data_IF_818150921098
#
_entry.id   IF_818150921098
#
_cell.length_a   1.000
_cell.length_b   1.000
_cell.length_c   1.000
_cell.angle_alpha   90.00
_cell.angle_beta   90.00
_cell.angle_gamma   90.00
#
_symmetry.space_group_name_H-M   'P 1'
#
loop_
_entity.id
_entity.type
_entity.pdbx_description
1 polymer ?
#
# COMPACT_ATOMS: atom_id res chain seq x y z
N UNK A 1 41.83 39.98 -16.71
CA UNK A 1 41.04 39.82 -15.36
C UNK A 1 40.62 38.23 -15.61
N UNK A 2 41.37 37.00 -14.77
CA UNK A 2 40.66 36.44 -14.41
C UNK A 2 39.56 35.79 -14.16
N UNK A 3 38.32 35.23 -14.16
CA UNK A 3 37.27 35.06 -13.86
C UNK A 3 37.06 33.96 -12.41
N UNK A 4 36.70 33.64 -11.56
CA UNK A 4 36.52 33.18 -10.27
C UNK A 4 36.13 31.90 -10.13
N UNK A 5 37.16 31.17 -9.22
CA UNK A 5 36.95 29.38 -9.79
C UNK A 5 35.39 29.00 -9.30
N UNK A 6 35.00 28.60 -9.93
CA UNK A 6 33.55 28.12 -9.37
C UNK A 6 33.54 27.07 -8.34
N UNK A 7 32.93 27.10 -7.43
CA UNK A 7 33.02 25.97 -6.07
C UNK A 7 31.84 24.58 -6.72
N UNK A 8 32.74 23.56 -6.68
CA UNK A 8 31.87 22.85 -6.55
C UNK A 8 31.04 22.50 -5.61
N UNK A 9 29.92 22.33 -5.43
CA UNK A 9 28.72 22.17 -4.41
C UNK A 9 28.56 20.59 -4.58
N UNK A 10 29.69 19.65 -3.53
CA UNK A 10 29.64 18.37 -3.39
C UNK A 10 27.76 18.12 -2.68
N UNK A 11 27.28 17.81 -3.78
CA UNK A 11 26.02 17.02 -3.14
C UNK A 11 26.35 15.71 -2.77
N UNK A 12 26.98 15.46 -1.47
CA UNK A 12 26.94 14.04 -0.91
C UNK A 12 26.12 13.65 -0.43
N UNK A 13 24.97 13.61 -0.77
CA UNK A 13 23.22 13.02 -0.32
C UNK A 13 24.18 11.44 -0.80
N UNK A 14 24.15 11.16 0.42
CA UNK A 14 24.09 8.69 0.86
C UNK A 14 22.82 9.23 -0.33
N UNK A 15 22.08 8.77 -1.50
CA UNK A 15 20.74 8.12 -1.75
C UNK A 15 20.43 7.01 -0.92
N UNK A 16 19.86 7.32 -0.15
CA UNK A 16 19.60 5.63 0.85
C UNK A 16 18.09 5.09 -0.11
N UNK A 17 19.02 4.02 -0.42
CA UNK A 17 18.05 2.95 -1.55
C UNK A 17 17.01 3.17 -0.70
N UNK A 18 15.85 3.06 -1.86
CA UNK A 18 14.31 2.96 -1.42
C UNK A 18 14.05 2.10 -1.24
N UNK A 19 13.23 1.75 0.28
CA UNK A 19 12.79 -0.06 0.40
C UNK A 19 11.95 -0.73 -0.79
N UNK A 20 11.02 -0.01 -0.93
CA UNK A 20 10.46 -0.37 -2.26
C UNK A 20 10.51 0.87 -3.43
N UNK A 21 10.63 0.61 -4.89
CA UNK A 21 10.67 1.98 -6.16
C UNK A 21 9.68 1.38 -7.00
N UNK A 22 9.01 2.02 -7.47
CA UNK A 22 8.19 1.82 -8.59
C UNK A 22 8.44 2.91 -9.81
N UNK A 23 9.19 2.43 -10.85
CA UNK A 23 9.59 3.13 -11.81
C UNK A 23 8.83 3.31 -12.98
N UNK A 24 8.27 4.75 -13.23
CA UNK A 24 7.32 4.76 -14.17
C UNK A 24 7.12 3.80 -15.01
N UNK A 25 5.97 2.94 -14.35
CA UNK A 25 5.55 1.93 -14.81
C UNK A 25 3.85 2.03 -15.77
N UNK A 26 3.84 1.29 -16.74
CA UNK A 26 2.58 1.38 -17.40
C UNK A 26 2.05 -0.19 -17.00
N UNK A 27 0.65 -0.06 -17.20
CA UNK A 27 -0.14 -1.47 -17.10
C UNK A 27 -1.32 -1.55 -17.85
N UNK A 28 -1.38 -2.71 -18.55
CA UNK A 28 -2.48 -2.55 -20.03
C UNK A 28 -2.91 -3.79 -19.46
N UNK A 29 -4.39 -4.34 -19.42
CA UNK A 29 -5.32 -5.01 -19.05
C UNK A 29 -5.68 -5.62 -20.63
N UNK A 30 -5.94 -6.60 -21.06
CA UNK A 30 -6.82 -7.51 -22.55
C UNK A 30 -5.78 -6.83 -23.42
N UNK A 31 -4.30 -6.56 -23.65
CA UNK A 31 -3.47 -5.61 -24.23
C UNK A 31 -4.36 -4.41 -24.92
N UNK A 32 -5.48 -3.48 -24.46
CA UNK A 32 -5.84 -2.93 -24.96
C UNK A 32 -5.91 -1.66 -24.02
N UNK A 33 -6.31 -2.04 -22.70
CA UNK A 33 -7.12 -1.22 -22.02
C UNK A 33 -6.17 -0.44 -21.24
N UNK A 34 -4.97 0.62 -21.07
CA UNK A 34 -4.46 1.26 -20.48
C UNK A 34 -4.66 2.27 -18.99
N UNK A 35 -4.37 1.72 -18.18
CA UNK A 35 -4.66 1.69 -17.08
C UNK A 35 -3.43 2.80 -16.18
N UNK A 36 -2.38 1.74 -15.85
CA UNK A 36 -1.46 3.00 -15.70
C UNK A 36 -0.48 3.58 -16.88
N UNK A 37 -0.09 4.58 -16.42
CA UNK A 37 0.37 5.83 -17.49
C UNK A 37 1.90 6.36 -16.92
N UNK A 38 2.94 5.34 -16.60
CA UNK A 38 4.02 5.84 -16.00
C UNK A 38 3.62 6.52 -14.64
N UNK A 39 3.48 5.72 -13.53
CA UNK A 39 3.37 5.51 -12.36
C UNK A 39 4.71 5.41 -11.74
N UNK A 40 5.23 6.57 -10.68
CA UNK A 40 6.61 6.21 -9.82
C UNK A 40 6.29 6.23 -8.72
N UNK A 41 6.86 6.26 -7.38
CA UNK A 41 7.01 6.10 -6.03
C UNK A 41 7.85 5.17 -5.67
N UNK A 42 8.03 6.00 -4.32
CA UNK A 42 8.68 4.95 -3.31
C UNK A 42 7.98 4.83 -2.21
N UNK A 43 8.61 3.67 -1.36
CA UNK A 43 8.37 3.30 0.25
C UNK A 43 9.59 3.50 0.92
N UNK A 44 10.15 4.46 1.66
CA UNK A 44 11.52 3.99 2.84
C UNK A 44 11.36 2.60 3.85
N UNK A 45 12.00 1.99 4.24
CA UNK A 45 12.18 1.24 5.33
C UNK A 45 11.22 1.86 6.37
N UNK A 46 10.53 0.93 7.05
CA UNK A 46 9.60 1.36 8.20
C UNK A 46 8.66 2.86 8.24
N UNK A 47 8.62 3.50 6.70
CA UNK A 47 7.67 4.06 6.54
C UNK A 47 6.18 3.20 6.33
N UNK A 48 5.11 4.30 6.61
CA UNK A 48 3.75 4.39 6.05
C UNK A 48 3.50 5.13 5.21
N UNK A 49 2.89 4.76 4.02
CA UNK A 49 2.87 5.26 2.67
C UNK A 49 1.29 5.09 1.98
N UNK A 50 0.94 6.14 1.50
CA UNK A 50 -0.64 6.31 1.40
C UNK A 50 -0.43 6.47 -0.14
N UNK A 51 -1.23 5.60 -0.90
CA UNK A 51 -1.58 5.83 -2.21
C UNK A 51 -3.27 6.03 -2.51
N UNK A 52 -3.04 7.45 -2.83
CA UNK A 52 -4.62 8.34 -2.78
C UNK A 52 -5.09 8.50 -3.94
N UNK A 53 -6.61 8.53 -3.76
CA UNK A 53 -6.82 8.41 -5.64
C UNK A 53 -8.62 8.10 -5.08
N UNK A 54 -9.49 8.72 -6.50
CA UNK A 54 -10.48 7.42 -6.20
C UNK A 54 -10.86 6.75 -7.16
N UNK A 55 -11.93 6.04 -6.99
CA UNK A 55 -12.09 4.61 -7.76
C UNK A 55 -12.03 4.77 -9.27
N UNK A 56 -11.03 3.95 -9.34
CA UNK A 56 -10.67 3.86 -10.81
C UNK A 56 -9.72 4.96 -11.06
N UNK A 57 -8.85 5.38 -10.00
CA UNK A 57 -7.25 6.14 -10.42
C UNK A 57 -6.27 4.94 -10.78
N UNK A 58 -6.76 3.83 -10.23
CA UNK A 58 -5.44 3.15 -10.40
C UNK A 58 -4.37 2.40 -9.48
N UNK A 59 -5.36 2.99 -8.39
CA UNK A 59 -4.68 2.35 -6.79
C UNK A 59 -4.49 0.80 -6.62
N UNK A 60 -5.40 0.07 -6.57
CA UNK A 60 -5.54 -1.48 -6.50
C UNK A 60 -4.50 -2.03 -8.17
N UNK A 61 -4.76 -1.56 -8.94
CA UNK A 61 -3.90 -1.90 -10.24
C UNK A 61 -2.47 -1.75 -9.55
N UNK A 62 -1.96 -0.36 -8.82
CA UNK A 62 -0.58 -0.41 -8.56
C UNK A 62 -0.21 -1.75 -7.98
N UNK A 63 -1.13 -1.80 -6.55
CA UNK A 63 -0.93 -3.24 -5.75
C UNK A 63 -0.42 -4.18 -6.47
N UNK A 64 -1.70 -4.33 -6.97
CA UNK A 64 -1.08 -5.75 -8.03
C UNK A 64 0.11 -6.02 -8.86
N UNK A 65 0.03 -4.90 -9.48
CA UNK A 65 1.69 -4.62 -10.17
C UNK A 65 3.02 -5.50 -9.26
N UNK A 66 2.67 -4.37 -7.78
CA UNK A 66 4.21 -4.73 -7.17
C UNK A 66 4.04 -6.21 -6.38
N UNK A 67 2.74 -6.48 -6.42
CA UNK A 67 2.78 -8.41 -6.21
C UNK A 67 2.26 -8.95 -7.31
N UNK A 68 2.33 -8.62 -8.11
CA UNK A 68 2.81 -9.05 -9.91
C UNK A 68 1.32 -10.46 -9.78
N UNK A 69 -0.05 -9.74 -9.33
CA UNK A 69 -0.88 -10.43 -9.19
C UNK A 69 -1.63 -9.89 -10.60
N UNK A 70 -1.31 -8.98 -11.35
CA UNK A 70 -1.99 -8.28 -12.77
C UNK A 70 -2.30 -9.82 -13.91
N UNK A 71 -1.71 -10.87 -13.88
CA UNK A 71 -1.73 -11.37 -14.90
C UNK A 71 -3.06 -12.67 -14.19
N UNK A 72 -3.58 -12.54 -12.87
CA UNK A 72 -4.48 -13.44 -13.07
C UNK A 72 -6.02 -12.57 -13.15
N UNK A 73 -5.97 -11.62 -14.12
CA UNK A 73 -6.92 -10.46 -14.38
C UNK A 73 -6.69 -10.52 -15.92
N UNK A 74 -5.46 -11.01 -16.48
CA UNK A 74 -5.43 -10.49 -17.66
C UNK A 74 -4.77 -9.23 -17.89
N UNK A 75 -3.80 -8.37 -17.31
CA UNK A 75 -3.12 -7.30 -16.49
C UNK A 75 -1.56 -7.92 -17.31
N UNK A 76 -0.91 -6.77 -17.31
CA UNK A 76 0.61 -6.65 -17.35
C UNK A 76 1.67 -5.44 -17.56
N UNK A 77 2.54 -5.28 -17.00
CA UNK A 77 3.51 -4.46 -16.42
C UNK A 77 4.40 -4.43 -18.18
N UNK A 78 3.90 -3.03 -18.88
CA UNK A 78 4.66 -3.08 -20.16
C UNK A 78 5.47 -2.52 -20.50
N UNK A 79 5.98 -1.52 -19.41
CA UNK A 79 6.95 -0.36 -19.29
C UNK A 79 7.32 -0.28 -17.90
N UNK A 80 8.56 0.25 -17.61
CA UNK A 80 9.33 0.43 -16.49
C UNK A 80 9.34 -0.75 -15.51
N UNK A 81 9.99 -0.90 -14.28
CA UNK A 81 10.40 -1.57 -13.61
C UNK A 81 10.36 -1.41 -11.57
N UNK A 82 9.82 -2.12 -11.39
CA UNK A 82 9.71 -2.43 -9.65
C UNK A 82 11.31 -3.28 -8.52
N UNK A 83 11.66 -1.98 -7.99
CA UNK A 83 12.88 -2.61 -7.25
C UNK A 83 11.96 -2.93 -5.67
N UNK A 84 12.27 -3.86 -5.14
CA UNK A 84 12.60 -3.75 -3.54
C UNK A 84 13.92 -3.90 -2.75
N UNK A 85 14.10 -3.85 -1.97
CA UNK A 85 15.91 -3.57 -1.72
C UNK A 85 16.59 -3.93 -2.72
N UNK A 86 16.54 -2.92 -4.00
CA UNK A 86 17.31 -2.44 -5.17
C UNK A 86 17.31 -3.94 -6.07
N UNK A 87 16.79 -5.13 -5.49
CA UNK A 87 16.41 -6.01 -6.22
C UNK A 87 14.73 -5.85 -7.08
N UNK A 88 15.22 -6.21 -8.90
CA UNK A 88 13.76 -6.23 -9.51
C UNK A 88 12.96 -7.56 -9.58
N UNK A 89 12.21 -7.26 -8.88
CA UNK A 89 10.66 -8.32 -8.58
C UNK A 89 9.30 -8.21 -9.76
N UNK A 90 9.32 -7.28 -10.38
CA UNK A 90 8.52 -7.79 -11.53
C UNK A 90 7.85 -8.71 -12.66
N UNK A 91 8.92 -9.16 -12.06
CA UNK A 91 9.26 -10.68 -13.16
C UNK A 91 8.96 -11.85 -12.36
N UNK A 92 9.05 -11.90 -10.80
CA UNK A 92 8.85 -13.15 -9.71
C UNK A 92 7.24 -13.26 -10.44
N UNK A 93 7.29 -14.70 -9.17
CA UNK A 93 5.90 -15.03 -8.83
C UNK A 93 5.70 -14.76 -7.79
N UNK A 94 4.04 -14.39 -7.85
CA UNK A 94 3.33 -14.13 -6.10
C UNK A 94 4.17 -14.86 -4.84
N UNK A 95 4.42 -16.11 -5.02
CA UNK A 95 4.84 -17.15 -3.94
C UNK A 95 6.38 -16.71 -3.57
N UNK A 96 7.23 -15.99 -4.59
CA UNK A 96 8.45 -15.29 -4.07
C UNK A 96 8.90 -14.33 -3.34
N UNK A 97 7.67 -13.18 -4.24
CA UNK A 97 7.48 -12.26 -3.39
C UNK A 97 6.84 -12.59 -2.17
N UNK A 98 6.19 -13.25 -1.99
CA UNK A 98 5.58 -13.25 -0.29
C UNK A 98 6.74 -13.91 0.31
N UNK A 99 7.65 -14.57 -0.09
CA UNK A 99 9.14 -15.25 0.35
C UNK A 99 9.94 -14.23 0.98
N UNK A 100 9.97 -12.95 -0.28
CA UNK A 100 11.23 -12.10 0.22
C UNK A 100 10.61 -11.21 1.21
N UNK A 101 9.13 -11.07 1.73
CA UNK A 101 8.65 -10.28 2.79
C UNK A 101 7.63 -9.52 2.29
N UNK A 102 7.07 -9.45 1.25
CA UNK A 102 5.86 -8.38 0.65
C UNK A 102 4.61 -9.56 0.68
N UNK A 103 3.76 -8.89 1.60
CA UNK A 103 2.22 -9.68 1.34
C UNK A 103 1.62 -8.27 0.88
N UNK A 104 0.04 -8.89 -0.09
CA UNK A 104 -0.80 -8.03 -0.02
C UNK A 104 -2.27 -8.68 0.49
N UNK A 105 -2.63 -7.28 1.14
CA UNK A 105 -3.80 -7.39 1.65
C UNK A 105 -5.44 -6.89 0.72
N UNK A 106 -5.73 -8.07 -0.43
CA UNK A 106 -6.66 -7.34 -1.17
C UNK A 106 -7.53 -6.78 -0.83
N UNK A 107 -8.24 -5.80 -1.02
CA UNK A 107 -9.84 -5.22 -1.06
C UNK A 107 -11.13 -6.40 -1.08
N UNK A 108 -11.77 -6.00 -0.34
CA UNK A 108 -12.99 -7.24 -0.29
C UNK A 108 -12.68 -8.58 1.15
N UNK A 109 -11.40 -8.37 1.48
CA UNK A 109 -11.08 -9.38 2.77
C UNK A 109 -10.43 -10.88 2.20
N UNK A 110 -11.38 -11.24 1.47
CA UNK A 110 -10.98 -12.54 1.01
C UNK A 110 -10.80 -13.62 2.05
N UNK A 111 -11.03 -14.00 2.79
CA UNK A 111 -11.29 -14.85 3.97
C UNK A 111 -11.65 -15.98 3.61
N UNK A 112 -10.99 -17.11 3.78
CA UNK A 112 -12.00 -18.35 3.37
C UNK A 112 -12.78 -18.56 4.00
N UNK A 113 -14.23 -18.58 3.61
CA UNK A 113 -15.28 -18.56 4.41
C UNK A 113 -15.28 -19.96 4.81
N UNK A 114 -15.40 -21.01 4.84
CA UNK A 114 -15.52 -22.28 5.09
C UNK A 114 -14.75 -22.37 6.55
N UNK A 115 -13.77 -22.07 6.40
CA UNK A 115 -11.80 -22.07 7.54
C UNK A 115 -12.79 -21.14 8.60
N UNK A 116 -12.11 -21.62 9.56
CA UNK A 116 -12.26 -21.15 10.98
C UNK A 116 -11.13 -19.81 10.83
N UNK A 117 -11.56 -18.93 12.04
CA UNK A 117 -10.62 -17.63 11.84
C UNK A 117 -8.90 -18.21 11.91
N UNK A 118 -8.69 -19.37 13.42
CA UNK A 118 -7.29 -20.03 12.73
C UNK A 118 -6.91 -20.68 12.11
N UNK A 119 -7.56 -21.17 11.30
CA UNK A 119 -7.23 -21.87 9.94
C UNK A 119 -6.59 -21.03 9.14
N UNK A 120 -7.60 -20.00 9.02
CA UNK A 120 -7.48 -18.88 8.18
C UNK A 120 -5.69 -17.98 8.58
N UNK A 121 -5.50 -17.82 9.60
CA UNK A 121 -4.46 -17.35 10.29
C UNK A 121 -3.46 -17.89 9.71
N UNK A 122 -3.38 -19.68 9.97
CA UNK A 122 -2.83 -20.71 9.49
C UNK A 122 -1.96 -20.67 8.41
N UNK A 123 -2.92 -20.48 7.44
CA UNK A 123 -2.79 -20.82 5.93
C UNK A 123 -1.21 -19.47 5.56
N UNK A 124 -1.99 -17.85 6.23
CA UNK A 124 -0.47 -17.48 5.42
C UNK A 124 1.32 -17.72 5.98
N UNK A 125 1.11 -18.92 7.28
CA UNK A 125 2.01 -19.41 7.22
C UNK A 125 3.00 -20.22 6.31
N UNK A 126 2.00 -20.67 5.41
CA UNK A 126 2.35 -21.86 3.84
C UNK A 126 3.48 -21.62 3.51
N UNK A 127 4.06 -20.46 2.75
CA UNK A 127 5.05 -20.16 2.41
C UNK A 127 7.00 -20.11 2.87
N UNK A 128 6.56 -20.27 4.21
CA UNK A 128 7.44 -20.89 5.27
C UNK A 128 7.49 -22.63 5.75
N UNK A 129 6.67 -23.11 4.78
CA UNK A 129 6.77 -24.64 5.24
C UNK A 129 6.17 -25.53 6.16
N UNK A 130 5.45 -25.95 6.22
CA UNK A 130 4.50 -26.66 6.79
C UNK A 130 5.00 -27.34 8.28
N UNK A 131 6.00 -26.70 9.06
CA UNK A 131 6.53 -26.85 10.14
C UNK A 131 7.52 -25.57 10.23
N UNK A 132 7.11 -24.16 9.66
CA UNK A 132 7.72 -23.35 10.43
C UNK A 132 8.09 -23.41 11.60
N UNK A 133 9.35 -23.16 12.18
CA UNK A 133 9.43 -23.15 13.54
C UNK A 133 8.68 -21.54 14.00
N UNK A 134 8.07 -21.96 15.24
CA UNK A 134 7.45 -20.47 15.63
C UNK A 134 5.87 -20.17 15.54
N UNK A 135 5.11 -21.10 14.15
CA UNK A 135 4.09 -20.55 14.07
C UNK A 135 3.27 -20.46 15.00
N UNK A 136 3.33 -21.43 16.50
CA UNK A 136 2.05 -20.88 17.57
C UNK A 136 2.41 -19.56 17.93
N UNK A 137 3.82 -19.13 18.20
CA UNK A 137 4.44 -18.01 18.80
C UNK A 137 3.83 -16.94 17.76
N UNK A 138 3.83 -16.89 16.56
CA UNK A 138 3.73 -15.94 15.42
C UNK A 138 1.75 -15.40 15.75
N UNK A 139 1.16 -17.03 15.55
CA UNK A 139 -0.36 -17.51 16.10
C UNK A 139 -0.63 -16.43 17.07
N UNK A 140 0.24 -16.38 18.56
CA UNK A 140 -0.32 -15.92 19.77
C UNK A 140 0.09 -14.44 19.46
N UNK A 141 1.03 -14.11 18.98
CA UNK A 141 1.36 -12.64 18.64
C UNK A 141 0.49 -12.04 17.49
N UNK A 142 -0.17 -12.55 17.09
CA UNK A 142 -1.53 -11.58 16.44
C UNK A 142 -2.68 -11.76 16.79
N UNK A 143 -2.78 -12.64 17.89
CA UNK A 143 -3.85 -12.54 18.66
C UNK A 143 -3.73 -11.03 19.66
N UNK A 144 -2.77 -11.05 20.17
CA UNK A 144 -1.86 -9.88 20.79
C UNK A 144 -2.34 -8.59 20.24
N UNK A 145 -2.48 -8.63 18.83
CA UNK A 145 -3.17 -7.41 18.17
C UNK A 145 -4.42 -7.55 17.81
N UNK A 146 -4.86 -8.61 17.55
CA UNK A 146 -6.28 -8.61 17.61
C UNK A 146 -7.21 -9.79 18.21
N UNK A 147 -7.59 -8.98 19.82
CA UNK A 147 -7.72 -9.67 20.93
C UNK A 147 -9.31 -10.60 20.38
N UNK A 148 -9.94 -9.76 19.63
CA UNK A 148 -11.13 -10.24 19.40
C UNK A 148 -11.28 -11.92 18.35
N UNK A 149 -10.09 -11.79 17.41
CA UNK A 149 -9.73 -13.50 16.63
C UNK A 149 -9.63 -14.39 17.77
N UNK A 150 -8.72 -13.70 18.76
CA UNK A 150 -8.68 -15.38 19.54
C UNK A 150 -9.67 -15.60 20.36
N UNK A 151 -10.75 -15.07 20.85
CA UNK A 151 -12.38 -15.02 21.36
C UNK A 151 -12.92 -16.02 19.73
N UNK A 152 -12.96 -15.06 18.98
CA UNK A 152 -13.71 -16.00 17.74
C UNK A 152 -12.79 -16.85 16.98
N UNK A 153 -11.58 -17.77 17.16
CA UNK A 153 -11.17 -18.40 16.69
C UNK A 153 -11.33 -20.04 15.97
N UNK A 154 -12.42 -20.42 16.57
CA UNK A 154 -13.21 -21.53 15.76
C UNK A 154 -14.15 -20.88 15.76
N UNK A 155 -14.83 -19.75 15.42
CA UNK A 155 -15.66 -19.65 14.18
C UNK A 155 -15.72 -19.77 12.80
N UNK A 156 -15.97 -20.10 12.00
CA UNK A 156 -16.26 -20.31 10.46
C UNK A 156 -15.92 -18.06 10.23
N UNK A 157 -15.12 -18.16 9.36
CA UNK A 157 -14.77 -16.70 9.04
C UNK A 157 -15.99 -16.29 8.84
N UNK A 158 -16.70 -16.96 7.67
CA UNK A 158 -17.51 -16.54 6.36
C UNK A 158 -19.16 -15.87 7.54
N UNK A 159 -19.13 -16.37 8.90
CA UNK A 159 -19.85 -16.16 10.25
C UNK A 159 -19.53 -15.11 11.09
N UNK A 160 -18.10 -14.13 10.71
CA UNK A 160 -17.94 -13.24 11.51
C UNK A 160 -17.73 -11.99 11.00
N UNK A 161 -18.03 -10.91 11.73
CA UNK A 161 -18.19 -9.22 11.53
C UNK A 161 -17.00 -8.82 10.18
N UNK A 162 -17.72 -8.03 9.74
CA UNK A 162 -16.76 -7.16 8.85
C UNK A 162 -15.24 -6.62 8.88
N UNK A 163 -15.44 -6.43 9.98
CA UNK A 163 -14.16 -5.76 10.92
C UNK A 163 -13.38 -6.92 11.18
N UNK A 164 -14.34 -8.64 11.42
CA UNK A 164 -13.34 -9.36 12.12
C UNK A 164 -12.58 -9.97 10.86
N UNK A 165 -13.56 -10.09 9.80
CA UNK A 165 -12.81 -10.61 8.72
C UNK A 165 -11.51 -10.01 7.87
N UNK A 166 -11.19 -8.36 8.08
CA UNK A 166 -10.67 -7.74 7.79
C UNK A 166 -8.96 -7.57 8.89
N UNK A 167 -9.88 -7.70 10.39
CA UNK A 167 -8.51 -8.26 10.94
C UNK A 167 -7.91 -9.49 10.55
N UNK A 168 -8.92 -10.51 10.43
CA UNK A 168 -8.62 -12.03 9.95
C UNK A 168 -7.68 -11.54 8.64
N UNK A 169 -8.13 -11.04 7.51
CA UNK A 169 -6.71 -10.87 6.36
C UNK A 169 -5.56 -9.97 6.56
N UNK A 170 -5.26 -9.40 7.65
CA UNK A 170 -4.17 -8.38 7.66
C UNK A 170 -3.45 -9.21 8.68
N UNK A 171 -4.27 -10.18 9.62
CA UNK A 171 -3.53 -11.07 10.70
C UNK A 171 -2.64 -12.51 9.28
N UNK A 172 -3.57 -12.98 8.60
CA UNK A 172 -3.03 -13.90 8.16
C UNK A 172 -1.67 -13.38 7.34
N UNK A 173 -1.65 -12.17 6.66
CA UNK A 173 -0.55 -11.48 6.14
C UNK A 173 0.21 -11.27 7.25
N UNK A 174 0.41 -11.12 8.16
CA UNK A 174 1.35 -11.24 9.63
C UNK A 174 1.93 -12.33 10.18
N UNK A 175 1.12 -13.88 9.30
CA UNK A 175 2.00 -15.07 9.41
C UNK A 175 3.29 -15.14 8.53
N UNK A 176 3.14 -14.50 7.48
CA UNK A 176 4.01 -15.13 6.90
C UNK A 176 5.63 -14.29 7.15
N UNK A 177 5.34 -13.33 8.13
CA UNK A 177 6.22 -12.45 9.15
C UNK A 177 6.97 -11.37 7.63
N UNK A 178 5.72 -10.67 6.99
CA UNK A 178 6.25 -10.05 6.16
C UNK A 178 7.16 -8.59 6.56
N UNK A 179 8.05 -8.23 5.64
CA UNK A 179 8.74 -6.57 6.03
C UNK A 179 8.28 -5.63 5.32
N UNK A 180 7.07 -6.23 4.46
CA UNK A 180 6.20 -4.63 3.35
C UNK A 180 4.52 -5.39 3.48
N UNK A 181 4.07 -4.83 3.82
CA UNK A 181 2.30 -4.96 3.25
C UNK A 181 1.75 -3.89 2.52
N UNK A 182 1.53 -4.60 1.90
CA UNK A 182 0.26 -3.81 0.65
C UNK A 182 -0.93 -4.37 0.99
N UNK A 183 -1.84 -2.80 1.92
CA UNK A 183 -3.43 -3.01 2.20
C UNK A 183 -4.23 -1.97 0.88
N UNK A 184 -5.34 -2.84 0.41
CA UNK A 184 -6.23 -2.40 -0.45
C UNK A 184 -6.88 -2.36 0.34
N UNK A 185 -7.77 -0.57 0.31
CA UNK A 185 -8.84 0.03 1.02
C UNK A 185 -9.30 -0.61 1.84
N UNK A 186 -8.34 -1.00 3.09
CA UNK A 186 -8.70 -1.43 4.50
C UNK A 186 -9.78 -0.91 5.47
N UNK A 187 -10.00 0.29 5.13
CA UNK A 187 -11.37 1.00 5.81
C UNK A 187 -12.44 0.67 4.95
N UNK A 188 -12.24 0.12 3.99
CA UNK A 188 -13.88 0.23 2.76
C UNK A 188 -14.98 -0.44 3.52
N UNK A 189 -16.46 -0.14 4.05
CA UNK A 189 -17.22 -0.73 4.48
C UNK A 189 -17.24 -1.25 5.58
N UNK A 190 -16.26 -0.57 6.75
CA UNK A 190 -15.96 -0.45 8.16
C UNK A 190 -16.82 0.57 8.93
N UNK A 191 -17.50 0.37 10.23
CA UNK A 191 -17.61 1.22 10.73
C UNK A 191 -16.33 2.18 11.53
N UNK A 192 -16.58 3.37 11.53
CA UNK A 192 -15.06 4.51 11.60
C UNK A 192 -14.90 4.12 12.79
N UNK A 193 -15.35 3.76 14.37
CA UNK A 193 -14.16 3.07 14.98
C UNK A 193 -13.58 1.92 14.74
N UNK A 194 -14.21 1.10 13.52
CA UNK A 194 -12.76 -0.02 13.18
C UNK A 194 -12.19 0.21 12.66
N UNK A 195 -12.62 1.07 11.38
CA UNK A 195 -10.61 1.72 10.49
C UNK A 195 -10.36 2.74 11.81
N UNK A 196 -10.37 3.40 12.80
CA UNK A 196 -9.65 3.81 13.35
C UNK A 196 -8.71 2.74 14.19
N UNK A 197 -9.22 1.34 15.08
CA UNK A 197 -8.49 0.41 15.42
C UNK A 197 -7.86 -0.59 14.37
N UNK A 198 -8.14 -0.22 12.89
CA UNK A 198 -7.00 -1.05 12.49
C UNK A 198 -5.74 -0.11 12.00
N UNK A 199 -6.00 1.14 11.70
CA UNK A 199 -5.14 1.89 11.50
C UNK A 199 -3.95 2.43 12.37
N UNK A 200 -4.39 2.36 13.83
CA UNK A 200 -3.84 2.15 15.25
C UNK A 200 -2.70 0.88 15.01
N UNK A 201 -3.25 -0.38 15.07
CA UNK A 201 -3.05 -1.33 14.42
C UNK A 201 -1.99 -1.28 13.69
N UNK A 202 -2.20 -1.30 12.41
CA UNK A 202 -1.22 -0.69 11.06
C UNK A 202 0.09 0.34 11.83
N UNK A 203 -0.21 1.07 12.73
CA UNK A 203 0.99 2.00 13.24
C UNK A 203 1.68 1.61 14.03
N UNK A 204 0.96 0.46 15.10
CA UNK A 204 1.62 -0.28 16.02
C UNK A 204 2.62 -1.14 15.11
N UNK A 205 2.43 -2.01 14.38
CA UNK A 205 2.81 -3.06 13.76
C UNK A 205 4.16 -2.13 13.21
N UNK A 206 3.98 -1.10 12.62
CA UNK A 206 4.97 -0.18 12.00
C UNK A 206 6.44 -0.26 12.86
N UNK A 207 5.75 0.66 13.82
CA UNK A 207 6.41 0.99 15.20
C UNK A 207 7.14 -0.12 16.03
N UNK A 208 6.61 -1.10 16.34
CA UNK A 208 7.20 -2.30 17.10
C UNK A 208 7.71 -2.92 15.98
N UNK A 209 7.24 -3.61 14.90
CA UNK A 209 7.71 -4.99 13.98
C UNK A 209 8.49 -4.32 13.02
N UNK A 210 8.70 -3.04 12.71
CA UNK A 210 9.46 -2.46 11.49
C UNK A 210 8.80 -2.61 10.62
N UNK A 211 7.35 -3.26 10.02
CA UNK A 211 6.82 -3.45 9.04
C UNK A 211 6.89 -2.25 8.23
N UNK A 212 6.98 -2.18 7.13
CA UNK A 212 6.61 -1.15 5.93
C UNK A 212 5.46 -0.82 5.32
N UNK A 213 4.44 0.09 4.84
CA UNK A 213 2.98 -0.12 4.28
C UNK A 213 3.10 0.71 3.14
N UNK A 214 2.64 0.00 2.14
CA UNK A 214 2.19 0.92 1.24
C UNK A 214 0.15 0.94 1.38
N UNK A 215 -0.47 1.88 1.42
CA UNK A 215 -1.96 1.97 1.97
C UNK A 215 -2.73 2.52 0.62
N UNK A 216 -3.52 2.02 -0.35
CA UNK A 216 -4.37 1.98 -0.91
C UNK A 216 -5.54 2.29 -0.80
N UNK A 217 -5.86 3.82 -0.53
CA UNK A 217 -7.39 4.45 0.40
C UNK A 217 -8.14 5.81 -0.37
N UNK A 218 -9.30 5.29 -0.72
CA UNK A 218 -10.38 6.39 -0.93
C UNK A 218 -10.16 7.58 -0.03
N UNK A 219 -10.43 6.95 1.39
CA UNK A 219 -10.85 7.88 2.35
C UNK A 219 -9.28 8.68 3.28
N UNK A 220 -8.88 9.54 2.04
CA UNK A 220 -8.05 11.05 1.87
C UNK A 220 -7.57 10.98 3.57
N UNK A 221 -8.60 11.62 4.21
CA UNK A 221 -8.51 12.39 5.59
C UNK A 221 -8.15 11.01 6.46
N UNK A 222 -9.01 9.90 6.38
CA UNK A 222 -7.87 8.72 7.59
C UNK A 222 -6.59 8.48 7.04
N UNK A 223 -6.33 8.24 5.95
CA UNK A 223 -4.91 7.75 5.03
C UNK A 223 -3.81 8.84 5.38
N UNK A 224 -4.09 9.94 5.86
CA UNK A 224 -3.24 10.89 5.64
C UNK A 224 -2.89 10.97 7.42
N UNK A 225 -3.59 10.85 8.19
CA UNK A 225 -3.62 10.89 9.43
C UNK A 225 -2.31 9.96 9.96
N UNK A 226 -2.52 8.81 9.38
CA UNK A 226 -1.38 8.03 9.88
C UNK A 226 -0.42 7.52 9.24
N UNK A 227 -0.11 8.10 7.83
CA UNK A 227 0.67 7.70 6.35
C UNK A 227 2.35 9.00 6.48
N UNK A 228 2.99 8.77 6.73
CA UNK A 228 4.52 9.40 6.81
C UNK A 228 4.44 10.22 4.94
N UNK A 229 3.86 9.81 4.47
CA UNK A 229 4.61 10.15 3.00
C UNK A 229 3.16 10.01 1.92
N UNK A 230 2.48 10.57 0.83
CA UNK A 230 0.81 10.37 0.31
C UNK A 230 1.86 10.77 -1.37
N UNK A 231 0.91 9.87 -2.20
CA UNK A 231 0.72 9.76 -3.40
C UNK A 231 -0.91 9.80 -3.79
N UNK A 232 -1.26 10.83 -4.63
CA UNK A 232 -2.16 11.44 -5.25
C UNK A 232 -2.46 10.95 -6.67
N UNK A 233 -3.50 9.86 -6.81
CA UNK A 233 -3.22 8.88 -8.03
C UNK A 233 -4.36 9.16 -8.71
N UNK A 234 -4.93 10.19 -9.82
CA UNK A 234 -5.91 10.74 -11.08
C UNK A 234 -5.41 10.06 -12.89
N UNK A 235 -6.37 8.87 -12.96
CA UNK A 235 -6.29 8.81 -14.18
C UNK A 235 -5.20 7.86 -14.44
N UNK A 236 -5.21 6.79 -13.62
CA UNK A 236 -3.39 6.08 -14.07
C UNK A 236 -1.93 6.72 -13.85
N UNK A 237 -2.07 8.03 -13.14
CA UNK A 237 -1.14 8.84 -13.22
C UNK A 237 -0.91 9.34 -11.73
N UNK A 238 0.19 9.92 -10.68
CA UNK A 238 0.53 10.40 -9.70
C UNK A 238 0.62 11.97 -10.26
N UNK A 239 -0.30 12.90 -9.76
CA UNK A 239 -0.30 14.33 -9.65
C UNK A 239 -0.33 14.57 -8.67
N UNK A 240 0.21 14.45 -7.73
CA UNK A 240 1.03 15.18 -6.38
C UNK A 240 1.50 14.50 -5.67
N UNK A 241 2.56 14.55 -4.99
CA UNK A 241 2.91 13.75 -3.68
C UNK A 241 3.69 14.71 -2.61
N UNK A 242 3.65 13.78 -1.12
CA UNK A 242 4.48 15.32 -0.46
C UNK A 242 4.43 14.11 1.04
N UNK A 243 4.87 15.21 2.06
CA UNK A 243 5.00 14.55 3.53
C UNK A 243 2.83 14.46 3.91
N UNK A 244 2.64 13.53 4.46
CA UNK A 244 1.51 13.02 5.17
C UNK A 244 0.52 14.87 5.26
N UNK A 245 1.83 15.32 5.92
CA UNK A 245 1.19 16.19 7.50
C UNK A 245 0.97 17.61 6.22
N UNK A 246 1.37 17.40 5.39
CA UNK A 246 1.75 18.73 4.46
C UNK A 246 0.40 18.61 3.19
N UNK A 247 0.17 17.56 2.85
CA UNK A 247 -0.59 16.94 1.95
C UNK A 247 -1.88 17.15 2.64
N UNK A 248 -2.14 16.63 4.17
CA UNK A 248 -3.62 16.95 4.34
C UNK A 248 -3.53 18.78 4.68
N UNK A 249 -2.74 19.61 4.78
CA UNK A 249 -3.12 21.11 4.91
C UNK A 249 -3.21 21.62 3.08
N UNK A 250 -2.81 20.94 2.62
CA UNK A 250 -3.03 21.66 0.79
C UNK A 250 -4.15 21.77 0.83
N UNK A 251 -4.55 22.83 0.08
CA UNK A 251 -6.05 23.81 -0.19
C UNK A 251 -6.49 22.46 -1.31
N UNK A 252 -5.94 22.25 -2.30
CA UNK A 252 -6.77 21.46 -3.38
C UNK A 252 -6.46 20.01 -2.34
N UNK A 253 -6.03 19.69 -1.81
CA UNK A 253 -5.75 18.29 -1.42
C UNK A 253 -7.75 18.43 -0.80
N UNK A 254 -7.81 19.79 -0.10
CA UNK A 254 -8.85 19.80 0.96
C UNK A 254 -10.03 19.63 0.45
N UNK A 255 -9.84 20.45 -0.98
CA UNK A 255 -11.01 21.15 -1.78
C UNK A 255 -11.86 19.55 -2.69
N UNK A 256 -10.60 18.71 -3.28
CA UNK A 256 -11.10 17.96 -4.67
C UNK A 256 -10.83 16.35 -3.75
N UNK A 257 -9.89 16.37 -2.19
CA UNK A 257 -10.45 15.12 -1.99
C UNK A 257 -10.86 14.74 -0.34
N UNK A 258 -10.91 15.84 0.07
CA UNK A 258 -11.53 16.11 1.75
C UNK A 258 -12.95 16.42 1.78
N UNK A 259 -13.62 16.65 0.77
CA UNK A 259 -15.07 17.23 0.70
C UNK A 259 -15.25 18.77 1.24
N UNK A 260 -14.31 19.40 1.25
CA UNK A 260 -14.51 20.70 1.97
C UNK A 260 -14.49 21.84 0.55
N UNK A 261 -15.45 21.06 -0.52
CA UNK A 261 -15.66 22.09 -1.34
C UNK A 261 -17.38 22.64 -1.28
N UNK A 262 -17.28 24.05 -1.73
CA UNK A 262 -18.38 24.50 -1.67
C UNK A 262 -19.37 24.12 -3.20
N UNK A 263 -18.93 23.90 -3.93
CA UNK A 263 -19.13 23.18 -5.16
C UNK A 263 -19.04 21.62 -6.21
N UNK A 264 -19.55 21.69 -7.04
CA UNK A 264 -19.11 19.99 -7.52
C UNK A 264 -17.68 19.63 -8.01
N UNK A 265 -17.64 18.48 -7.88
CA UNK A 265 -16.55 17.54 -7.91
C UNK A 265 -15.79 18.01 -9.31
N UNK A 266 -14.25 18.97 -9.12
CA UNK A 266 -13.83 19.56 -10.04
C UNK A 266 -12.81 18.88 -10.34
N UNK A 267 -11.90 17.89 -11.62
CA UNK A 267 -10.78 17.46 -11.79
C UNK A 267 -9.21 18.10 -11.74
N UNK A 268 -8.21 18.17 -11.11
CA UNK A 268 -7.04 18.88 -11.67
C UNK A 268 -6.75 19.27 -12.64
N UNK A 269 -7.08 18.71 -13.55
CA UNK A 269 -7.23 19.08 -14.96
C UNK A 269 -7.70 20.66 -15.25
N UNK A 270 -9.10 20.54 -14.88
CA UNK A 270 -9.52 22.17 -15.00
C UNK A 270 -8.61 23.29 -14.24
N UNK A 271 -7.83 23.03 -13.01
CA UNK A 271 -7.49 23.85 -12.50
C UNK A 271 -5.38 24.23 -13.44
N UNK A 272 -5.93 25.70 -13.97
CA UNK A 272 -5.10 26.08 -14.51
C UNK A 272 -3.79 26.41 -14.12
N UNK A 273 -3.58 26.52 -13.10
CA UNK A 273 -2.17 26.93 -11.62
C UNK A 273 -1.02 25.78 -11.66
N UNK A 274 -1.27 24.84 -12.12
CA UNK A 274 -0.72 23.56 -11.37
C UNK A 274 1.08 23.46 -12.32
N UNK A 275 1.65 23.74 -11.91
CA UNK A 275 3.63 23.89 -12.32
C UNK A 275 4.18 22.71 -12.12
N UNK A 276 3.62 22.16 -13.26
CA UNK A 276 4.15 20.97 -13.75
C UNK A 276 6.08 21.11 -13.30
N UNK A 277 6.70 20.20 -11.85
CA UNK A 277 8.05 20.55 -11.66
C UNK A 277 8.55 19.18 -12.94
N UNK A 278 9.07 20.05 -13.31
CA UNK A 278 10.00 18.67 -14.95
C UNK A 278 10.78 18.20 -14.14
N UNK A 279 10.32 16.73 -13.97
CA UNK A 279 11.63 15.95 -13.74
C UNK A 279 12.32 16.20 -14.88
N UNK A 280 13.94 15.95 -14.42
CA UNK A 280 14.80 15.62 -15.49
C UNK A 280 15.25 14.35 -15.68
N UNK A 281 15.50 13.98 -16.86
CA UNK A 281 15.86 12.60 -17.56
C UNK A 281 17.07 12.27 -16.66
#
# INVERSE_FOLDING_TARGET
>A
RRPPPGGRFHFSAMATQAYLEVNNIEVIYDHVILVLRGVSLRVEEGQIVALLGANGAGKTTTLKAISNLLRAERGEVTKGQILFRGARIDRLNPSELVKRGICQVMEGRHCFQHLTVEENLLTGAYTRGAMGTGVGEDLEKVYGYFPRLKERRHAQSGYTSGGEQQMTAIGRALMARPQMILLDEPSMGLAPQLVEEIFEIVTALNRKEKVSFLLAEQNTNIALRYANYGYILENGRVVMDGEGKSLAENEDVKEFYLGFSSGGRKSFRDVKSYRRRKRWL
#
